data_IF_018639533077
#
_entry.id   IF_018639533077
#
_cell.length_a   1.000
_cell.length_b   1.000
_cell.length_c   1.000
_cell.angle_alpha   90.00
_cell.angle_beta   90.00
_cell.angle_gamma   90.00
#
_symmetry.space_group_name_H-M   'P 1'
#
loop_
_entity.id
_entity.type
_entity.pdbx_description
1 polymer ?
#
# COMPACT_ATOMS: atom_id res chain seq x y z
N UNK A 1 8.34 17.29 24.91
CA UNK A 1 7.07 17.01 24.50
C UNK A 1 7.47 15.76 23.83
N UNK A 2 6.04 14.66 23.68
CA UNK A 2 6.57 13.06 23.35
C UNK A 2 7.13 12.88 22.70
N UNK A 3 8.09 12.48 22.32
CA UNK A 3 8.66 11.31 21.41
C UNK A 3 7.99 10.15 20.56
N UNK A 4 7.07 11.31 19.32
CA UNK A 4 6.02 10.33 18.73
C UNK A 4 6.99 9.67 17.80
N UNK A 5 6.47 8.30 17.53
CA UNK A 5 7.62 7.29 16.99
C UNK A 5 7.35 7.51 15.32
N UNK A 6 7.52 8.26 15.21
CA UNK A 6 7.31 8.87 13.14
C UNK A 6 8.47 8.06 12.59
N UNK A 7 9.28 7.16 12.99
CA UNK A 7 10.70 6.78 12.46
C UNK A 7 10.89 5.88 11.24
N UNK A 8 9.49 5.68 10.43
CA UNK A 8 9.31 4.85 9.67
C UNK A 8 8.35 4.89 8.71
N UNK A 9 7.80 5.72 8.45
CA UNK A 9 6.58 6.03 6.95
C UNK A 9 7.69 5.94 5.88
N UNK A 10 8.77 6.70 5.91
CA UNK A 10 9.80 6.59 4.49
C UNK A 10 10.07 5.03 4.36
N UNK A 11 10.65 4.71 5.15
CA UNK A 11 11.19 3.23 5.01
C UNK A 11 10.47 1.81 4.94
N UNK A 12 9.16 2.26 5.57
CA UNK A 12 7.90 1.33 5.36
C UNK A 12 7.38 1.22 3.92
N UNK A 13 8.22 3.13 3.10
CA UNK A 13 7.21 3.43 1.67
C UNK A 13 8.47 2.88 0.67
N UNK A 14 9.47 2.65 0.80
CA UNK A 14 10.58 2.19 0.33
C UNK A 14 10.78 0.69 0.39
N UNK A 15 10.48 0.09 1.49
CA UNK A 15 10.46 -1.37 1.75
C UNK A 15 8.88 -2.14 1.20
N UNK A 16 7.78 -1.60 1.01
CA UNK A 16 6.42 -2.11 0.83
C UNK A 16 6.33 -1.11 -0.56
N UNK A 17 6.66 -0.02 -1.03
CA UNK A 17 6.94 -0.05 -2.58
C UNK A 17 7.69 -0.70 -3.60
N UNK A 18 9.36 -0.76 -3.54
CA UNK A 18 10.54 -1.11 -4.33
C UNK A 18 10.58 -2.41 -3.75
N UNK A 19 10.73 -3.19 -2.17
CA UNK A 19 11.96 -3.84 -1.83
C UNK A 19 10.80 -5.22 -1.79
N UNK A 20 11.08 -6.07 -0.21
CA UNK A 20 10.46 -7.46 -0.50
C UNK A 20 9.06 -6.98 -0.03
N UNK A 21 8.07 -5.77 0.46
CA UNK A 21 6.98 -5.83 0.88
C UNK A 21 6.16 -6.04 -0.54
N UNK A 22 6.73 -5.21 -1.29
CA UNK A 22 6.40 -4.96 -2.44
C UNK A 22 6.14 -6.34 -3.25
N UNK A 23 6.84 -6.90 -3.52
CA UNK A 23 6.80 -8.70 -3.71
C UNK A 23 5.70 -9.45 -3.06
N UNK A 24 5.44 -9.32 -1.97
CA UNK A 24 4.65 -9.78 -1.25
C UNK A 24 3.42 -9.39 -1.43
N UNK A 25 2.94 -7.76 -1.37
CA UNK A 25 1.85 -7.56 -2.45
C UNK A 25 1.35 -7.95 -3.58
N UNK A 26 2.64 -8.20 -4.11
CA UNK A 26 2.40 -8.52 -5.81
C UNK A 26 1.86 -7.42 -6.60
N UNK A 27 2.15 -5.87 -6.97
CA UNK A 27 1.57 -5.23 -7.50
C UNK A 27 1.28 -5.48 -8.88
N UNK A 28 0.13 -4.65 -9.52
CA UNK A 28 -0.64 -5.07 -10.94
C UNK A 28 -1.54 -6.46 -10.36
N UNK A 29 -1.93 -6.65 -9.59
CA UNK A 29 -2.45 -8.27 -9.79
C UNK A 29 -3.83 -8.02 -8.66
N UNK A 30 -5.02 -8.67 -9.16
CA UNK A 30 -6.20 -8.10 -8.44
C UNK A 30 -6.23 -8.97 -6.83
N UNK A 31 -6.69 -7.54 -6.23
CA UNK A 31 -7.05 -7.88 -4.61
C UNK A 31 -5.28 -7.15 -4.04
N UNK A 32 -4.34 -6.60 -5.11
CA UNK A 32 -3.09 -6.28 -4.45
C UNK A 32 -3.39 -4.93 -3.31
N UNK A 33 -4.37 -3.93 -3.77
CA UNK A 33 -4.34 -3.15 -2.38
C UNK A 33 -5.16 -3.78 -1.42
N UNK A 34 -5.79 -4.33 -1.48
CA UNK A 34 -6.55 -5.11 -0.13
C UNK A 34 -5.56 -5.85 1.03
N UNK A 35 -4.47 -6.58 0.05
CA UNK A 35 -2.92 -7.51 0.57
C UNK A 35 -2.25 -6.27 1.58
N UNK A 36 -2.45 -5.02 0.93
CA UNK A 36 -1.41 -4.05 0.95
C UNK A 36 -2.29 -3.58 2.32
N UNK A 37 -3.51 -2.87 2.37
CA UNK A 37 -4.59 -2.77 3.89
C UNK A 37 -4.10 -3.76 4.19
N UNK A 38 -4.59 -5.04 4.46
CA UNK A 38 -4.48 -5.70 5.60
C UNK A 38 -3.26 -6.17 6.09
N UNK A 39 -2.14 -6.05 5.81
CA UNK A 39 -1.03 -5.88 6.34
C UNK A 39 -0.42 -4.71 6.89
N UNK A 40 -0.69 -3.50 6.03
CA UNK A 40 -0.42 -2.30 6.54
C UNK A 40 -1.47 -1.42 7.96
N UNK A 41 -2.25 -2.09 7.99
CA UNK A 41 -3.39 -1.64 9.16
C UNK A 41 -2.79 -2.30 10.05
N UNK A 42 -2.05 -3.19 10.48
CA UNK A 42 -1.71 -3.71 11.81
C UNK A 42 -0.27 -2.60 12.61
N UNK A 43 0.14 -1.72 11.31
CA UNK A 43 1.03 -0.98 11.81
C UNK A 43 1.13 0.50 11.54
N UNK A 44 -0.13 0.77 10.84
CA UNK A 44 -0.15 2.18 10.76
C UNK A 44 -1.90 2.67 10.55
N UNK A 45 -2.86 1.53 11.22
CA UNK A 45 -4.56 1.43 11.52
C UNK A 45 -4.94 2.54 9.93
N UNK A 46 -5.99 3.10 10.35
CA UNK A 46 -6.62 3.73 9.39
C UNK A 46 -6.12 4.22 8.11
N UNK A 47 -4.57 5.08 8.68
CA UNK A 47 -3.84 5.72 7.57
C UNK A 47 -3.18 4.62 6.70
N UNK A 48 -3.65 3.24 6.67
CA UNK A 48 -3.02 2.35 5.69
C UNK A 48 -4.04 2.27 4.66
N UNK A 49 -4.71 3.07 4.25
CA UNK A 49 -6.09 2.63 3.43
C UNK A 49 -5.19 4.04 1.97
N UNK A 50 -5.37 5.06 3.13
CA UNK A 50 -4.75 6.18 1.90
C UNK A 50 -2.90 5.74 1.35
N UNK A 51 -2.57 5.30 2.14
CA UNK A 51 -1.26 5.47 1.87
C UNK A 51 -0.55 3.90 0.82
N UNK A 52 -2.07 3.00 1.20
CA UNK A 52 -1.68 1.95 -0.22
C UNK A 52 -2.45 2.17 -1.25
N UNK A 53 -3.03 3.38 -1.27
CA UNK A 53 -3.78 3.75 -2.68
C UNK A 53 -2.82 4.80 -2.97
N UNK A 54 -1.63 5.63 -2.32
CA UNK A 54 -0.62 6.36 -3.53
C UNK A 54 0.37 5.07 -3.75
N UNK A 55 0.89 4.32 -3.02
CA UNK A 55 1.81 2.98 -3.52
C UNK A 55 1.13 2.34 -4.54
N UNK A 56 -0.26 2.08 -5.13
CA UNK A 56 -0.71 1.49 -5.80
C UNK A 56 -0.53 2.32 -6.99
N UNK A 57 -0.72 3.20 -7.29
CA UNK A 57 -0.67 4.70 -8.38
C UNK A 57 0.89 4.82 -8.25
N UNK A 58 1.59 4.65 -7.63
CA UNK A 58 2.87 4.77 -8.06
C UNK A 58 3.80 3.84 -8.68
N UNK A 59 2.72 2.75 -8.42
CA UNK A 59 3.43 0.98 -8.78
C UNK A 59 2.75 0.73 -9.99
N UNK A 60 1.53 0.95 -10.40
CA UNK A 60 0.66 0.33 -11.57
C UNK A 60 0.34 1.29 -12.53
N UNK A 61 0.71 2.78 -11.75
CA UNK A 61 -0.04 4.22 -12.57
C UNK A 61 -1.32 4.46 -12.25
N UNK A 62 -2.50 3.43 -11.98
CA UNK A 62 -3.77 3.30 -11.65
C UNK A 62 -4.04 3.74 -10.21
N UNK A 63 -5.05 4.29 -9.77
CA UNK A 63 -5.66 4.40 -8.39
C UNK A 63 -6.31 2.64 -8.76
N UNK A 64 -6.21 2.50 -7.20
CA UNK A 64 -7.07 1.11 -6.94
C UNK A 64 -8.43 1.16 -6.96
N UNK A 65 -8.93 1.75 -6.32
CA UNK A 65 -10.74 2.14 -6.96
C UNK A 65 -10.72 2.76 -8.67
N UNK A 66 -10.01 2.65 -9.43
CA UNK A 66 -10.01 2.87 -10.99
C UNK A 66 -10.62 1.89 -11.47
N UNK A 67 -11.55 1.67 -12.31
CA UNK A 67 -11.68 0.77 -13.80
C UNK A 67 -10.96 -0.25 -14.19
N UNK A 68 -9.91 0.40 -14.42
CA UNK A 68 -8.73 0.13 -14.81
C UNK A 68 -7.90 -1.24 -14.36
N UNK A 69 -8.17 -1.25 -13.25
CA UNK A 69 -8.01 -2.35 -11.87
C UNK A 69 -8.16 -3.63 -12.27
N UNK A 70 -7.28 -4.22 -12.43
CA UNK A 70 -7.22 -5.90 -12.70
C UNK A 70 -8.12 -6.61 -11.31
N UNK A 71 -8.31 -5.73 -9.89
CA UNK A 71 -8.75 -6.07 -8.64
C UNK A 71 -10.00 -5.66 -8.86
N UNK A 72 -10.74 -4.88 -9.97
CA UNK A 72 -12.15 -4.60 -9.99
C UNK A 72 -13.41 -4.71 -10.70
N UNK A 73 -13.03 -7.01 -10.63
CA UNK A 73 -13.87 -7.56 -11.68
C UNK A 73 -15.37 -7.90 -10.66
N UNK A 74 -16.35 -7.17 -11.43
CA UNK A 74 -17.73 -7.35 -10.74
C UNK A 74 -18.16 -6.21 -9.51
#
# INVERSE_FOLDING_TARGET
MARNRGGSAATLKRYWGQGRGAAKIRWNTPGDYTRCTRQLHKYLGARAKGYCARLHRERTGIWPGDRRNVGRRR
#
